data_IF_652420196799
#
_entry.id   IF_652420196799
#
_cell.length_a   1.000
_cell.length_b   1.000
_cell.length_c   1.000
_cell.angle_alpha   90.00
_cell.angle_beta   90.00
_cell.angle_gamma   90.00
#
_symmetry.space_group_name_H-M   'P 1'
#
loop_
_entity.id
_entity.type
_entity.pdbx_description
1 polymer ?
#
# COMPACT_ATOMS: atom_id res chain seq x y z
N UNK A 1 24.99 -12.74 1.56
CA UNK A 1 24.06 -12.49 0.87
C UNK A 1 22.95 -11.98 1.64
N UNK A 2 22.01 -11.20 1.61
CA UNK A 2 20.95 -10.54 2.12
C UNK A 2 19.86 -11.34 1.82
N UNK A 3 18.66 -11.59 2.86
CA UNK A 3 17.46 -12.67 2.97
C UNK A 3 16.26 -12.08 2.34
N UNK A 4 15.44 -12.25 1.64
CA UNK A 4 13.69 -12.21 2.15
C UNK A 4 13.10 -12.86 2.67
N UNK A 5 12.43 -12.39 3.77
CA UNK A 5 11.60 -13.63 4.56
C UNK A 5 10.27 -12.91 4.31
N UNK A 6 8.67 -14.29 4.22
CA UNK A 6 7.71 -13.78 4.82
C UNK A 6 7.21 -13.80 6.26
N UNK A 7 7.37 -13.10 7.07
CA UNK A 7 7.07 -13.40 8.70
C UNK A 7 6.16 -14.46 8.66
N UNK A 8 5.14 -14.66 8.47
CA UNK A 8 3.73 -15.97 8.44
C UNK A 8 4.51 -17.02 7.82
N UNK A 9 5.63 -17.30 6.96
CA UNK A 9 6.00 -18.45 6.57
C UNK A 9 7.28 -18.53 7.52
N UNK A 10 7.60 -17.82 8.27
CA UNK A 10 9.13 -18.00 8.93
C UNK A 10 8.82 -17.97 10.23
N UNK A 11 9.57 -19.41 10.99
CA UNK A 11 9.77 -19.72 12.11
C UNK A 11 10.42 -18.79 12.86
N UNK A 12 9.95 -19.09 14.56
CA UNK A 12 10.25 -17.87 15.73
C UNK A 12 11.76 -17.88 15.46
N UNK A 13 12.47 -19.09 15.39
CA UNK A 13 13.94 -18.90 16.05
C UNK A 13 14.70 -18.35 14.69
N UNK A 14 14.21 -18.53 13.25
CA UNK A 14 14.28 -17.56 11.82
C UNK A 14 14.28 -16.14 11.77
N UNK A 15 12.76 -15.64 12.50
CA UNK A 15 13.01 -14.39 13.01
C UNK A 15 13.81 -13.55 13.89
N UNK A 16 13.88 -14.23 15.33
CA UNK A 16 14.56 -13.91 16.30
C UNK A 16 16.08 -13.45 15.69
N UNK A 17 16.76 -14.46 14.99
CA UNK A 17 17.88 -13.83 14.28
C UNK A 17 17.84 -13.22 13.22
N UNK A 18 17.54 -12.68 12.12
CA UNK A 18 17.05 -11.62 11.46
C UNK A 18 16.87 -10.49 11.81
N UNK A 19 15.83 -10.60 12.80
CA UNK A 19 15.16 -8.99 13.37
C UNK A 19 16.07 -7.96 13.46
N UNK A 20 16.84 -8.46 14.43
CA UNK A 20 17.40 -6.98 14.79
C UNK A 20 18.32 -6.02 14.00
N UNK A 21 18.70 -6.64 12.73
CA UNK A 21 19.47 -6.28 11.65
C UNK A 21 18.35 -6.10 10.08
N UNK A 22 17.51 -6.44 10.28
CA UNK A 22 16.38 -6.28 9.73
C UNK A 22 15.76 -4.79 9.19
N UNK A 23 15.44 -4.84 8.04
CA UNK A 23 14.22 -3.79 7.26
C UNK A 23 13.37 -4.87 7.41
N UNK A 24 12.18 -4.36 8.21
CA UNK A 24 10.72 -5.42 8.14
C UNK A 24 9.84 -4.10 6.82
N UNK A 25 9.23 -4.46 6.29
CA UNK A 25 8.03 -4.30 5.74
C UNK A 25 6.47 -4.22 5.89
N UNK A 26 6.11 -3.46 6.32
CA UNK A 26 4.42 -3.37 6.77
C UNK A 26 3.64 -3.13 5.40
N UNK A 27 2.95 -3.97 4.80
CA UNK A 27 2.26 -3.48 3.47
C UNK A 27 0.53 -3.24 4.62
N UNK A 28 0.10 -1.84 4.08
CA UNK A 28 -0.93 -1.09 4.77
C UNK A 28 -2.43 -0.61 3.74
N UNK A 29 -2.81 -1.56 3.72
CA UNK A 29 -4.14 -1.81 2.71
C UNK A 29 -5.51 -1.29 3.20
N UNK A 30 -6.32 -1.35 2.57
CA UNK A 30 -7.63 -1.00 3.04
C UNK A 30 -8.63 -2.48 2.34
N UNK A 31 -9.92 -2.60 3.51
CA UNK A 31 -10.73 -3.40 3.02
C UNK A 31 -12.70 -2.46 2.20
N UNK A 32 -12.39 -1.92 1.13
CA UNK A 32 -12.92 -0.98 1.00
C UNK A 32 -13.99 -1.22 -0.81
N UNK A 33 -15.02 -0.21 -0.71
CA UNK A 33 -15.46 -0.40 -2.34
C UNK A 33 -14.27 -0.10 -3.32
N UNK A 34 -14.45 -0.57 -4.45
CA UNK A 34 -13.54 -0.07 -5.66
C UNK A 34 -14.31 0.04 -6.82
N UNK A 35 -15.88 0.37 -6.42
CA UNK A 35 -16.46 0.20 -7.91
C UNK A 35 -17.16 -0.90 -8.02
N UNK A 36 -18.13 -1.11 -9.34
CA UNK A 36 -18.55 -2.36 -8.89
C UNK A 36 -18.16 -3.53 -9.96
N UNK A 37 -16.76 -2.87 -10.42
CA UNK A 37 -15.76 -3.98 -10.93
C UNK A 37 -14.42 -4.81 -10.06
N UNK A 38 -14.14 -3.95 -9.02
CA UNK A 38 -13.11 -4.69 -8.43
C UNK A 38 -13.28 -4.99 -6.92
N UNK A 39 -12.64 -6.36 -6.52
CA UNK A 39 -12.56 -6.80 -5.44
C UNK A 39 -12.49 -5.37 -4.26
N UNK A 40 -13.22 -5.85 -3.14
CA UNK A 40 -13.23 -4.99 -1.62
C UNK A 40 -11.45 -4.76 -0.66
N UNK A 41 -10.47 -5.72 -2.00
CA UNK A 41 -9.31 -5.78 -0.81
C UNK A 41 -8.09 -5.38 -1.80
N UNK A 42 -8.76 -4.63 -3.13
CA UNK A 42 -7.57 -4.51 -4.32
C UNK A 42 -6.75 -3.20 -3.56
N UNK A 43 -6.31 -2.41 -2.34
CA UNK A 43 -5.36 -2.01 -1.85
C UNK A 43 -4.58 -3.06 -1.30
N UNK A 44 -5.57 -3.93 -0.25
CA UNK A 44 -4.39 -4.58 0.47
C UNK A 44 -3.80 -5.79 -0.61
N UNK A 45 -4.44 -6.13 -1.62
CA UNK A 45 -3.55 -7.17 -2.47
C UNK A 45 -2.50 -6.42 -3.67
N UNK A 46 -2.78 -4.92 -3.94
CA UNK A 46 -1.55 -4.53 -4.96
C UNK A 46 -0.40 -3.91 -3.84
N UNK A 47 -0.80 -3.52 -1.98
CA UNK A 47 0.45 -3.38 -1.47
C UNK A 47 1.13 -4.68 -1.01
N UNK A 48 0.50 -5.24 -0.86
CA UNK A 48 1.16 -7.24 -0.71
C UNK A 48 2.38 -7.45 -1.99
N UNK A 49 1.70 -7.28 -2.74
CA UNK A 49 2.64 -7.88 -3.99
C UNK A 49 3.46 -7.04 -4.04
N UNK A 50 3.13 -5.90 -4.20
CA UNK A 50 4.52 -4.76 -4.34
C UNK A 50 5.54 -4.82 -3.12
N UNK A 51 5.08 -5.06 -2.17
CA UNK A 51 6.17 -5.35 -1.15
C UNK A 51 7.01 -6.84 -1.27
N UNK A 52 6.05 -7.66 -1.54
CA UNK A 52 6.61 -9.00 -1.41
C UNK A 52 7.86 -9.00 -2.62
N UNK A 53 7.35 -8.68 -3.98
CA UNK A 53 8.20 -8.34 -4.87
C UNK A 53 9.20 -7.40 -5.09
N UNK A 54 9.06 -6.60 -4.65
CA UNK A 54 10.30 -5.24 -3.97
C UNK A 54 11.25 -6.32 -3.04
N UNK A 55 11.12 -6.83 -1.74
CA UNK A 55 11.89 -7.57 -0.94
C UNK A 55 12.11 -8.79 -1.56
N UNK A 56 11.74 -9.72 -2.53
CA UNK A 56 12.46 -10.40 -3.33
C UNK A 56 13.85 -9.93 -4.31
N UNK A 57 12.89 -8.74 -4.71
CA UNK A 57 14.12 -8.33 -6.39
C UNK A 57 15.17 -7.55 -5.69
N UNK A 58 14.95 -6.97 -4.18
CA UNK A 58 16.36 -6.32 -3.20
C UNK A 58 16.93 -7.78 -2.95
N UNK A 59 16.52 -8.68 -2.78
CA UNK A 59 17.55 -9.62 -2.06
C UNK A 59 18.65 -9.62 -2.55
N UNK A 60 19.87 -10.35 -2.24
CA UNK A 60 21.45 -10.34 -2.73
C UNK A 60 21.74 -8.90 -3.13
N UNK A 61 20.95 -8.15 -3.19
CA UNK A 61 21.38 -6.27 -3.15
C UNK A 61 21.20 -5.45 -1.77
N UNK A 62 20.88 -5.92 -1.05
CA UNK A 62 20.72 -4.99 -0.08
C UNK A 62 21.77 -5.36 1.28
N UNK A 63 22.04 -4.78 1.62
CA UNK A 63 23.20 -4.91 2.91
C UNK A 63 22.61 -5.54 4.03
N UNK A 64 20.71 -5.58 4.24
CA UNK A 64 20.56 -6.13 5.35
C UNK A 64 19.22 -7.14 5.16
N UNK A 65 18.76 -8.06 6.03
CA UNK A 65 17.43 -8.89 5.58
C UNK A 65 16.49 -7.97 5.52
N UNK A 66 15.78 -8.56 4.90
CA UNK A 66 14.06 -7.91 4.44
C UNK A 66 12.61 -8.90 5.08
N UNK A 67 12.39 -8.56 5.87
CA UNK A 67 11.47 -9.45 6.30
C UNK A 67 9.97 -8.50 6.21
N UNK A 68 8.63 -9.29 5.13
CA UNK A 68 8.14 -8.53 4.65
C UNK A 68 7.00 -9.31 5.94
N UNK A 69 6.22 -8.45 6.39
CA UNK A 69 5.08 -8.66 7.96
C UNK A 69 3.55 -9.15 6.95
N UNK A 70 2.61 -9.36 7.76
CA UNK A 70 1.23 -9.63 7.17
C UNK A 70 1.16 -8.40 6.74
N UNK A 71 0.22 -7.85 5.71
CA UNK A 71 -0.47 -6.82 5.28
C UNK A 71 -1.71 -6.66 6.59
N UNK A 72 -1.74 -5.13 6.63
CA UNK A 72 -3.01 -4.73 7.47
C UNK A 72 -4.44 -4.82 6.37
N UNK A 73 -5.19 -5.28 6.51
CA UNK A 73 -5.97 -5.41 5.53
C UNK A 73 -7.17 -3.89 5.87
N UNK A 74 -7.46 -3.60 6.82
CA UNK A 74 -8.29 -2.83 7.22
C UNK A 74 -7.76 -1.06 7.17
N UNK A 75 -8.15 -0.43 6.20
CA UNK A 75 -7.38 1.12 6.03
C UNK A 75 -8.25 1.77 6.97
N UNK A 76 -8.58 3.27 6.57
CA UNK A 76 -9.14 4.38 7.34
C UNK A 76 -9.67 4.70 6.43
N UNK A 77 -11.04 4.22 5.70
CA UNK A 77 -11.68 3.76 4.57
C UNK A 77 -13.03 4.54 4.88
N UNK A 78 -13.72 5.53 5.61
CA UNK A 78 -14.87 6.08 6.73
C UNK A 78 -15.67 6.94 5.32
N UNK A 79 -14.79 7.30 4.30
CA UNK A 79 -15.66 7.89 3.16
C UNK A 79 -16.25 6.93 1.70
N UNK A 80 -15.62 5.72 1.96
CA UNK A 80 -16.11 4.48 0.99
C UNK A 80 -17.64 3.63 1.65
N UNK A 81 -17.84 4.21 3.09
CA UNK A 81 -18.46 3.24 3.86
C UNK A 81 -20.40 3.73 3.03
N UNK A 82 -20.47 4.50 2.67
CA UNK A 82 -22.08 5.18 1.70
C UNK A 82 -22.38 3.84 0.55
N UNK A 83 -21.08 3.33 0.37
CA UNK A 83 -21.21 2.67 -1.18
C UNK A 83 -21.12 0.76 -0.80
N UNK A 84 -21.64 0.98 0.43
CA UNK A 84 -21.28 -0.74 0.85
C UNK A 84 -20.20 -1.32 0.65
N UNK A 85 -19.77 -2.72 1.14
CA UNK A 85 -18.49 -3.38 0.63
C UNK A 85 -17.72 -3.29 1.47
N UNK A 86 -17.57 -2.08 2.36
CA UNK A 86 -16.17 -1.48 3.25
C UNK A 86 -15.87 -1.68 4.60
N UNK A 87 -15.20 -2.12 4.94
CA UNK A 87 -14.77 -2.39 6.47
C UNK A 87 -13.77 -1.16 6.57
N UNK A 88 -14.02 -0.40 7.82
CA UNK A 88 -13.26 0.79 8.03
C UNK A 88 -13.17 0.45 9.63
N UNK A 89 -11.48 1.25 9.76
CA UNK A 89 -11.20 1.91 11.19
C UNK A 89 -11.16 2.88 11.32
N UNK A 90 -11.57 3.16 12.25
CA UNK A 90 -11.00 5.02 12.36
C UNK A 90 -9.62 5.29 12.03
N UNK A 91 -9.35 6.52 12.07
CA UNK A 91 -8.16 7.28 11.85
C UNK A 91 -7.20 6.77 13.36
N UNK A 92 -7.70 7.28 14.43
CA UNK A 92 -7.22 6.60 15.48
C UNK A 92 -7.23 5.53 15.56
N UNK A 93 -8.23 4.40 16.10
CA UNK A 93 -7.75 3.20 16.02
C UNK A 93 -6.89 2.46 14.64
N UNK A 94 -6.92 2.87 13.38
CA UNK A 94 -5.60 2.29 13.29
C UNK A 94 -4.07 2.72 13.25
N UNK A 95 -3.95 3.62 13.38
CA UNK A 95 -3.02 4.31 14.32
C UNK A 95 -2.47 3.66 15.77
N UNK A 96 -3.80 3.32 16.47
CA UNK A 96 -2.99 2.08 17.60
C UNK A 96 -3.13 0.90 17.06
N UNK A 97 -3.24 0.16 16.14
CA UNK A 97 -3.22 -1.22 15.15
C UNK A 97 -1.75 -0.82 14.77
N UNK A 98 -1.64 0.28 14.11
CA UNK A 98 -0.04 -0.01 13.30
C UNK A 98 1.30 0.61 14.32
N UNK A 99 0.96 1.62 15.64
CA UNK A 99 1.77 1.42 16.98
C UNK A 99 1.76 0.34 17.27
N UNK A 100 1.04 -0.70 18.05
CA UNK A 100 0.80 -1.98 18.52
C UNK A 100 2.03 -2.57 17.94
N UNK A 101 1.69 -2.94 16.84
CA UNK A 101 2.44 -3.80 15.65
C UNK A 101 4.05 -3.09 15.87
N UNK A 102 4.32 -1.74 15.85
CA UNK A 102 5.66 -1.17 15.97
C UNK A 102 6.31 -1.42 17.20
N UNK A 103 5.54 -1.29 18.51
CA UNK A 103 5.69 -1.44 19.89
C UNK A 103 6.21 -3.21 19.57
N UNK A 104 5.71 -3.72 18.74
CA UNK A 104 5.84 -5.50 19.21
C UNK A 104 7.16 -6.28 18.03
N UNK A 105 7.37 -4.81 17.00
CA UNK A 105 8.87 -5.49 16.23
C UNK A 105 9.67 -5.16 17.08
N UNK A 106 9.77 -3.57 17.57
CA UNK A 106 11.05 -3.44 18.75
C UNK A 106 10.81 -3.54 20.04
N UNK A 107 10.18 -4.26 20.49
CA UNK A 107 10.07 -5.57 21.56
C UNK A 107 11.18 -6.66 21.39
N UNK A 108 11.11 -6.96 20.39
CA UNK A 108 11.52 -8.06 19.89
C UNK A 108 13.29 -7.90 19.29
N UNK A 109 13.36 -6.81 19.46
CA UNK A 109 14.45 -6.14 18.57
C UNK A 109 14.81 -5.70 17.25
N UNK A 110 13.87 -5.49 16.84
CA UNK A 110 13.77 -4.94 15.70
C UNK A 110 14.16 -3.50 15.66
N UNK A 111 14.65 -2.41 14.60
CA UNK A 111 15.02 -0.94 14.82
C UNK A 111 14.38 -0.68 13.36
N UNK A 112 14.35 -0.47 12.29
CA UNK A 112 13.87 -0.55 11.09
C UNK A 112 12.39 -0.90 10.94
N UNK A 113 11.77 -0.31 10.21
CA UNK A 113 10.48 -0.55 9.66
C UNK A 113 10.07 0.27 8.86
N UNK A 114 9.64 -0.05 7.57
CA UNK A 114 8.68 0.42 6.33
C UNK A 114 7.55 -0.02 6.25
N UNK A 115 6.44 1.56 6.78
CA UNK A 115 5.63 1.40 6.16
C UNK A 115 4.79 1.26 4.46
N UNK A 116 4.44 0.00 3.60
CA UNK A 116 4.52 0.65 2.35
C UNK A 116 2.69 0.58 2.28
N UNK A 117 2.58 1.87 2.13
CA UNK A 117 0.91 1.81 2.38
C UNK A 117 0.59 1.98 0.48
N UNK A 118 -0.54 1.27 0.24
CA UNK A 118 -1.81 0.98 -0.54
C UNK A 118 -2.92 1.90 -1.13
N UNK A 119 -3.29 2.74 0.26
CA UNK A 119 -4.15 3.37 0.13
C UNK A 119 -4.31 4.92 0.92
N UNK A 120 -5.15 5.66 0.09
CA UNK A 120 -4.92 7.27 0.16
C UNK A 120 -4.94 7.74 1.35
N UNK A 121 -6.51 6.96 2.15
CA UNK A 121 -7.33 7.67 3.34
C UNK A 121 -5.92 7.55 4.49
N UNK A 122 -5.11 6.16 4.15
CA UNK A 122 -3.78 6.48 5.81
C UNK A 122 -2.60 6.68 5.32
N UNK A 123 -2.81 7.59 4.29
CA UNK A 123 -1.27 8.54 4.19
C UNK A 123 -1.02 9.15 5.30
N UNK A 124 -2.20 9.68 6.45
CA UNK A 124 -1.47 10.68 7.35
C UNK A 124 -1.60 9.85 8.45
N UNK A 125 -2.21 8.79 8.77
CA UNK A 125 -2.06 7.79 9.38
C UNK A 125 -0.51 6.83 9.79
N UNK A 126 0.19 6.79 8.31
CA UNK A 126 0.87 6.24 8.15
C UNK A 126 2.57 7.29 8.73
N UNK A 127 2.07 8.68 8.07
CA UNK A 127 2.84 9.54 9.31
C UNK A 127 2.90 9.68 10.19
N UNK A 128 1.91 9.89 10.67
CA UNK A 128 1.64 9.78 12.46
C UNK A 128 2.24 8.40 12.94
N UNK A 129 2.25 7.73 12.84
CA UNK A 129 2.83 6.50 12.78
C UNK A 129 4.39 5.95 12.77
N UNK A 130 4.72 6.45 11.29
CA UNK A 130 6.19 6.50 11.35
C UNK A 130 6.68 7.66 12.62
N UNK A 131 6.29 8.67 12.79
CA UNK A 131 6.73 9.42 14.28
C UNK A 131 6.73 9.38 15.19
N UNK A 132 5.07 8.12 15.78
CA UNK A 132 5.30 7.56 17.04
C UNK A 132 6.10 6.71 17.38
N UNK A 133 6.51 5.76 15.83
CA UNK A 133 7.61 4.90 16.26
C UNK A 133 8.64 5.18 16.69
N UNK A 134 9.42 6.07 15.51
CA UNK A 134 10.69 6.99 16.03
C UNK A 134 10.60 7.18 17.64
N UNK A 135 9.87 7.96 17.94
CA UNK A 135 9.87 8.61 19.11
C UNK A 135 9.40 8.22 20.59
N UNK A 136 8.75 6.83 20.50
CA UNK A 136 7.94 5.67 21.58
C UNK A 136 9.32 5.36 21.60
N UNK A 137 9.28 4.06 20.56
CA UNK A 137 9.66 2.70 20.12
C UNK A 137 11.24 2.96 19.92
N UNK A 138 12.12 3.83 19.63
CA UNK A 138 13.74 4.26 18.81
C UNK A 138 13.58 3.20 18.16
N UNK A 139 12.63 3.70 17.15
CA UNK A 139 12.37 2.86 15.93
C UNK A 139 13.28 4.03 15.03
N UNK A 140 13.58 3.42 13.74
CA UNK A 140 13.62 4.18 12.12
C UNK A 140 12.51 3.67 11.40
N UNK A 141 11.47 4.52 11.01
CA UNK A 141 10.50 4.20 10.54
C UNK A 141 10.07 5.04 9.49
N UNK A 142 9.95 4.55 8.08
CA UNK A 142 10.19 5.46 6.86
C UNK A 142 8.36 4.83 6.95
N UNK A 143 7.84 5.65 5.60
CA UNK A 143 6.76 5.63 5.32
C UNK A 143 6.90 6.04 3.55
N UNK A 144 6.40 4.87 2.84
CA UNK A 144 6.40 4.97 1.33
C UNK A 144 4.80 4.65 0.81
N UNK A 145 4.40 5.72 0.05
CA UNK A 145 2.80 5.22 -0.95
C UNK A 145 3.47 4.76 -1.81
N UNK A 146 3.22 3.22 -2.72
CA UNK A 146 3.46 2.89 -3.74
C UNK A 146 3.33 3.39 -4.84
N UNK A 147 2.18 4.26 -5.12
CA UNK A 147 2.16 4.92 -6.45
C UNK A 147 2.98 6.30 -6.54
N UNK A 148 3.19 6.87 -5.26
CA UNK A 148 4.18 7.63 -5.82
C UNK A 148 5.61 7.97 -6.70
N UNK A 149 6.07 6.14 -6.71
CA UNK A 149 6.76 5.65 -7.48
C UNK A 149 6.28 5.43 -8.59
N UNK A 150 5.04 5.31 -9.09
CA UNK A 150 5.12 5.41 -10.57
C UNK A 150 5.80 6.62 -11.61
N UNK A 151 5.71 6.54 -12.71
CA UNK A 151 6.06 7.12 -13.35
C UNK A 151 4.66 8.25 -14.21
N UNK A 152 4.79 9.38 -14.07
CA UNK A 152 2.88 10.03 -14.21
C UNK A 152 3.47 11.43 -15.23
N UNK A 153 4.39 11.67 -15.52
CA UNK A 153 4.82 12.74 -16.72
C UNK A 153 3.47 12.98 -17.55
N UNK A 154 2.22 14.09 -17.25
CA UNK A 154 1.40 14.39 -18.19
C UNK A 154 0.18 13.69 -18.09
N UNK A 155 0.03 12.63 -16.98
CA UNK A 155 -1.34 11.97 -16.62
C UNK A 155 -1.89 12.35 -15.35
N UNK A 156 -3.15 12.10 -15.57
CA UNK A 156 -3.80 12.31 -14.20
C UNK A 156 -3.73 12.16 -12.84
N UNK A 157 -3.60 12.45 -11.94
CA UNK A 157 -3.06 11.92 -10.33
C UNK A 157 -3.14 9.99 -10.15
N UNK A 158 -2.68 9.77 -9.75
CA UNK A 158 -2.21 8.01 -9.60
C UNK A 158 -2.40 8.05 -8.56
N UNK A 159 -2.82 7.02 -7.47
CA UNK A 159 -3.58 6.23 -8.27
C UNK A 159 -4.66 5.53 -8.42
N UNK A 160 -5.64 7.30 -8.75
CA UNK A 160 -7.27 7.68 -8.48
C UNK A 160 -8.14 6.39 -7.32
N UNK A 161 -9.09 6.03 -7.71
CA UNK A 161 -9.47 5.19 -7.25
C UNK A 161 -10.67 3.96 -7.91
N UNK A 162 -10.20 2.82 -7.86
CA UNK A 162 -10.60 1.56 -8.67
C UNK A 162 -10.91 2.17 -10.40
N UNK A 163 -9.92 3.08 -10.79
CA UNK A 163 -9.99 3.38 -12.19
C UNK A 163 -8.88 2.27 -13.40
N UNK A 164 -8.64 2.66 -14.25
CA UNK A 164 -7.92 2.22 -15.10
C UNK A 164 -6.03 2.00 -14.60
N UNK A 165 -5.73 2.74 -14.15
CA UNK A 165 -4.53 2.34 -13.50
C UNK A 165 -4.64 0.99 -12.04
N UNK A 166 -5.38 1.01 -11.16
CA UNK A 166 -5.54 -0.22 -10.41
C UNK A 166 -6.24 -1.28 -11.01
N UNK A 167 -7.37 -1.21 -11.91
CA UNK A 167 -7.84 -2.18 -12.42
C UNK A 167 -7.19 -2.85 -13.47
N UNK A 168 -6.42 -2.58 -13.67
CA UNK A 168 -5.29 -3.25 -14.74
C UNK A 168 -4.08 -3.93 -14.12
N UNK A 169 -4.32 -3.44 -12.64
CA UNK A 169 -2.82 -4.20 -11.88
C UNK A 169 -3.88 -5.81 -10.90
N UNK A 170 -4.61 -5.23 -11.09
CA UNK A 170 -6.04 -6.67 -10.38
C UNK A 170 -5.77 -7.31 -11.20
N UNK A 171 -5.92 -6.99 -12.59
CA UNK A 171 -6.33 -7.52 -13.90
C UNK A 171 -5.06 -8.75 -14.45
N UNK A 172 -3.50 -8.15 -13.96
CA UNK A 172 -2.87 -9.02 -13.34
C UNK A 172 -2.21 -10.04 -12.58
N UNK A 173 -2.64 -9.45 -11.73
CA UNK A 173 -2.79 -10.06 -10.24
C UNK A 173 -3.93 -11.45 -10.32
N UNK A 174 -4.68 -11.04 -10.02
CA UNK A 174 -5.97 -11.75 -9.91
C UNK A 174 -7.55 -11.75 -10.73
N UNK A 175 -7.42 -11.55 -12.18
CA UNK A 175 -8.71 -11.51 -13.17
C UNK A 175 -9.33 -12.45 -13.01
N UNK A 176 -9.65 -13.20 -11.99
CA UNK A 176 -10.61 -14.01 -11.73
C UNK A 176 -11.68 -13.31 -10.55
N UNK A 177 -11.12 -11.61 -9.66
CA UNK A 177 -11.85 -11.13 -9.13
C UNK A 177 -12.11 -10.09 -9.83
N UNK A 178 -12.43 -9.34 -10.79
CA UNK A 178 -12.16 -8.57 -11.46
C UNK A 178 -13.72 -8.96 -12.30
N UNK A 179 -14.68 -7.96 -11.92
CA UNK A 179 -16.04 -7.82 -12.40
C UNK A 179 -16.70 -7.26 -14.01
N UNK A 180 -17.29 -7.40 -14.33
CA UNK A 180 -17.68 -6.23 -15.43
C UNK A 180 -17.56 -4.73 -15.29
N UNK A 181 -16.85 -4.28 -16.79
CA UNK A 181 -16.05 -2.92 -16.39
C UNK A 181 -17.26 -2.15 -17.39
N UNK A 182 -18.02 -1.86 -17.23
CA UNK A 182 -18.97 -0.55 -17.70
C UNK A 182 -18.65 0.28 -17.73
N UNK A 183 -18.67 0.95 -19.33
CA UNK A 183 -18.12 2.46 -19.21
C UNK A 183 -19.28 3.53 -18.79
N UNK A 184 -18.49 4.21 -18.09
CA UNK A 184 -19.54 5.34 -17.79
C UNK A 184 -20.07 6.42 -19.02
N UNK A 185 -21.30 6.94 -19.42
CA UNK A 185 -21.81 7.90 -20.43
C UNK A 185 -20.49 9.27 -20.00
N UNK A 186 -20.29 9.63 -18.87
CA UNK A 186 -19.39 10.50 -18.54
C UNK A 186 -18.19 10.88 -17.58
N UNK A 187 -17.26 10.53 -17.25
CA UNK A 187 -16.19 10.28 -16.71
C UNK A 187 -16.23 11.70 -15.44
N UNK A 188 -16.12 11.65 -14.05
CA UNK A 188 -16.51 12.74 -13.40
C UNK A 188 -15.38 13.34 -13.20
N UNK A 189 -15.18 14.35 -13.49
CA UNK A 189 -14.19 15.38 -12.82
C UNK A 189 -14.00 15.50 -11.19
N UNK A 190 -12.70 14.73 -10.90
CA UNK A 190 -12.05 15.12 -9.64
C UNK A 190 -11.31 16.48 -9.07
N UNK A 191 -12.01 16.81 -8.22
CA UNK A 191 -11.71 18.31 -7.59
C UNK A 191 -10.55 18.56 -7.47
N UNK A 192 -9.67 19.21 -7.29
CA UNK A 192 -7.97 19.29 -6.61
C UNK A 192 -7.65 20.41 -6.61
N UNK A 193 -7.29 20.66 -5.49
CA UNK A 193 -6.30 22.04 -5.68
C UNK A 193 -4.98 21.76 -5.61
N UNK A 194 -4.47 22.26 -5.63
CA UNK A 194 -2.73 22.65 -5.81
C UNK A 194 -2.31 22.99 -4.58
N UNK A 195 -1.55 21.48 -4.08
CA UNK A 195 -0.77 21.88 -2.82
C UNK A 195 -1.81 21.77 -1.29
N UNK A 196 -3.27 21.39 -1.78
CA UNK A 196 -3.92 20.86 -0.88
C UNK A 196 -4.85 19.29 -1.01
N UNK A 197 -4.18 18.94 0.17
CA UNK A 197 -4.74 17.60 0.26
C UNK A 197 -6.93 17.76 0.90
N UNK A 198 -7.70 16.89 0.13
CA UNK A 198 -9.01 18.11 0.23
C UNK A 198 -9.58 16.39 0.74
N UNK A 199 -10.16 16.00 1.81
CA UNK A 199 -11.16 14.98 2.50
C UNK A 199 -12.39 15.68 2.50
N UNK A 200 -13.36 15.10 1.52
CA UNK A 200 -14.41 15.47 1.17
C UNK A 200 -15.59 13.68 1.00
N UNK A 201 -16.17 13.33 1.95
CA UNK A 201 -17.75 12.58 1.55
C UNK A 201 -18.37 12.90 1.01
N UNK A 202 -18.77 14.66 -0.01
CA UNK A 202 -19.28 15.35 -0.86
C UNK A 202 -18.34 14.64 -2.29
N UNK A 203 -16.98 15.13 -2.47
CA UNK A 203 -16.47 14.55 -3.68
C UNK A 203 -16.58 13.36 -4.25
N UNK A 204 -16.66 12.32 -3.09
CA UNK A 204 -16.47 10.90 -3.12
C UNK A 204 -18.24 10.47 -4.30
N UNK A 205 -19.77 11.18 -3.29
CA UNK A 205 -20.35 11.06 -3.86
C UNK A 205 -20.86 11.72 -5.26
N UNK A 206 -20.34 13.01 -5.56
CA UNK A 206 -20.15 13.33 -6.99
C UNK A 206 -20.14 12.80 -8.18
N UNK A 207 -18.64 11.35 -7.93
CA UNK A 207 -17.95 10.51 -8.48
C UNK A 207 -18.36 9.29 -8.72
N UNK A 208 -19.75 8.62 -7.90
CA UNK A 208 -19.99 7.54 -7.68
C UNK A 208 -19.15 6.57 -7.24
N UNK A 209 -18.06 6.99 -6.14
CA UNK A 209 -16.97 6.02 -5.57
C UNK A 209 -16.01 5.53 -6.15
N UNK A 210 -16.15 6.10 -7.84
CA UNK A 210 -14.81 5.56 -8.16
C UNK A 210 -14.24 6.29 -9.10
N UNK A 211 -13.24 6.70 -10.24
CA UNK A 211 -12.15 7.72 -10.98
C UNK A 211 -12.35 6.94 -11.90
N UNK A 212 -11.91 7.84 -13.24
CA UNK A 212 -11.35 7.83 -14.32
C UNK A 212 -12.25 6.66 -15.90
N UNK A 213 -11.51 5.54 -16.19
CA UNK A 213 -12.15 4.93 -17.27
C UNK A 213 -11.20 3.42 -16.76
N UNK A 214 -12.25 2.42 -15.95
CA UNK A 214 -12.02 1.02 -15.92
C UNK A 214 -12.22 0.47 -17.02
N UNK A 215 -12.90 0.66 -17.78
CA UNK A 215 -13.13 -0.08 -19.01
C UNK A 215 -12.02 -0.39 -20.01
N UNK A 216 -10.89 0.64 -19.93
CA UNK A 216 -9.67 0.70 -20.55
C UNK A 216 -8.20 -0.14 -20.07
N UNK A 217 -8.67 -0.68 -18.82
CA UNK A 217 -7.93 -1.12 -18.25
C UNK A 217 -7.53 -2.90 -18.53
N UNK A 218 -6.01 -3.03 -18.90
CA UNK A 218 -5.62 -4.14 -19.58
C UNK A 218 -4.76 -4.66 -18.95
N UNK A 219 -4.12 -6.20 -18.80
CA UNK A 219 -3.73 -7.23 -18.01
C UNK A 219 -2.71 -6.60 -18.20
N UNK A 220 -2.25 -6.75 -19.53
CA UNK A 220 -0.79 -6.99 -19.90
C UNK A 220 0.37 -5.21 -19.59
N UNK A 221 -0.50 -4.33 -19.45
CA UNK A 221 0.01 -3.08 -18.65
C UNK A 221 0.08 -3.30 -17.59
N UNK A 222 -1.32 -3.70 -17.01
CA UNK A 222 -0.84 -3.94 -15.69
C UNK A 222 0.36 -4.61 -15.01
N UNK A 223 0.60 -6.57 -15.91
CA UNK A 223 1.68 -6.47 -15.34
C UNK A 223 2.78 -5.62 -14.97
N UNK A 224 2.63 -4.85 -16.23
CA UNK A 224 4.36 -3.94 -16.49
C UNK A 224 4.60 -2.64 -15.66
N UNK A 225 3.31 -2.45 -15.09
CA UNK A 225 3.14 -1.26 -14.04
C UNK A 225 3.60 -1.90 -12.52
N UNK A 226 2.88 -3.43 -12.62
CA UNK A 226 3.50 -3.95 -11.34
C UNK A 226 5.16 -4.23 -11.21
N UNK A 227 5.40 -4.50 -12.43
CA UNK A 227 6.83 -4.54 -12.62
C UNK A 227 7.73 -3.46 -12.21
N UNK A 228 7.40 -2.51 -12.97
CA UNK A 228 8.40 -1.03 -12.37
C UNK A 228 8.25 -0.93 -11.26
N UNK A 229 7.05 -0.75 -10.46
CA UNK A 229 6.85 -0.39 -9.23
C UNK A 229 7.39 -1.32 -7.90
N UNK A 230 7.44 -2.78 -8.51
CA UNK A 230 8.43 -3.79 -7.77
C UNK A 230 9.91 -3.21 -7.91
N UNK A 231 10.04 -3.06 -9.13
CA UNK A 231 11.69 -2.63 -9.61
C UNK A 231 12.07 -1.49 -8.50
N UNK A 232 11.24 -0.42 -9.21
CA UNK A 232 11.26 0.80 -8.22
C UNK A 232 11.35 0.68 -6.32
N UNK A 233 10.04 0.36 -6.01
CA UNK A 233 10.44 0.23 -4.30
C UNK A 233 11.50 -0.89 -3.90
N UNK A 234 12.19 -1.85 -4.56
CA UNK A 234 13.42 -2.54 -4.64
C UNK A 234 14.22 -2.07 -4.27
N UNK A 235 14.65 -0.91 -5.69
CA UNK A 235 15.58 0.21 -5.17
C UNK A 235 15.42 1.06 -4.05
N UNK A 236 14.31 1.59 -3.86
CA UNK A 236 14.28 2.09 -2.37
C UNK A 236 14.41 1.53 -1.21
N UNK A 237 14.20 0.48 -1.06
CA UNK A 237 14.35 -0.82 0.12
C UNK A 237 15.73 -0.69 0.28
N UNK A 238 16.84 -1.05 -0.99
CA UNK A 238 17.96 -1.36 -1.14
C UNK A 238 19.07 0.38 -0.50
N UNK A 239 18.12 1.20 -1.01
CA UNK A 239 19.08 2.49 -0.24
C UNK A 239 17.98 2.41 1.10
N UNK A 240 17.12 2.48 1.38
CA UNK A 240 17.15 2.59 2.88
C UNK A 240 17.58 1.45 3.69
N UNK A 241 18.31 0.27 3.55
CA UNK A 241 18.51 -0.55 4.03
C UNK A 241 20.25 -0.09 4.43
N UNK A 242 20.71 1.10 3.21
CA UNK A 242 21.93 1.66 3.73
C UNK A 242 22.65 3.23 4.74
N UNK A 243 21.20 2.98 4.49
CA UNK A 243 20.97 4.51 5.72
C UNK A 243 20.17 4.61 6.79
N UNK A 244 19.46 3.26 6.96
CA UNK A 244 19.09 2.86 8.50
C UNK A 244 20.03 1.89 8.93
#
# INVERSE_FOLDING_TARGET
MSIALRWSETDRDRLRRHLPEAVVIIPVGATEQHGPHLPTSTDALIAAAVADGAATAAAGRSDRPLIVAPAIDWGASDHHLPYGGTLSLSPETLLAVICDLLRSIAAQGGRRVVLLNGHGGNVGVCHAAAAAGSTRFDLSVAHLDYWRLADTEGEPPVPGHAGEFETSMVLALRPDLVGPRVPRPQVPEVVTVQGVDLHSGTVWRRIDGFTDRPELAQADEGKQRLEDLVGRAADRLVELAGVL
#
